data_IF_493529178930
#
_entry.id   IF_493529178930
#
_cell.length_a   1.000
_cell.length_b   1.000
_cell.length_c   1.000
_cell.angle_alpha   90.00
_cell.angle_beta   90.00
_cell.angle_gamma   90.00
#
_symmetry.space_group_name_H-M   'P 1'
#
loop_
_entity.id
_entity.type
_entity.pdbx_description
1 polymer ?
#
# COMPACT_ATOMS: atom_id res chain seq x y z
N UNK A 1 8.68 7.93 11.01
CA UNK A 1 8.30 6.64 10.69
C UNK A 1 9.57 6.41 9.99
N UNK A 2 10.18 4.95 10.14
CA UNK A 2 11.40 4.54 9.25
C UNK A 2 10.38 3.54 8.43
N UNK A 3 11.04 3.62 6.90
CA UNK A 3 10.50 3.03 5.63
C UNK A 3 10.55 1.40 6.42
N UNK A 4 11.14 0.93 7.11
CA UNK A 4 10.66 -0.76 6.89
C UNK A 4 9.65 -0.93 7.94
N UNK A 5 9.53 0.32 9.07
CA UNK A 5 8.01 0.09 9.83
C UNK A 5 6.98 0.19 9.18
N UNK A 6 6.91 1.81 7.50
CA UNK A 6 5.79 1.73 7.03
C UNK A 6 5.30 0.34 6.36
N UNK A 7 6.24 -0.33 5.37
CA UNK A 7 6.39 -1.92 4.94
C UNK A 7 5.62 -2.46 5.47
N UNK A 8 5.89 -3.18 7.29
CA UNK A 8 5.12 -3.59 7.76
C UNK A 8 4.07 -3.40 8.14
N UNK A 9 3.60 -1.96 8.16
CA UNK A 9 2.46 -1.69 8.98
C UNK A 9 1.27 -2.01 7.32
N UNK A 10 2.10 -1.65 6.17
CA UNK A 10 1.27 -2.12 4.83
C UNK A 10 0.92 -3.58 4.62
N UNK A 11 1.82 -4.39 4.46
CA UNK A 11 1.50 -5.55 5.13
C UNK A 11 0.64 -6.15 5.98
N UNK A 12 0.96 -5.94 6.85
CA UNK A 12 -0.54 -6.35 8.43
C UNK A 12 -2.08 -5.61 7.61
N UNK A 13 -2.04 -4.51 6.92
CA UNK A 13 -3.56 -3.58 6.42
C UNK A 13 -3.89 -4.61 5.69
N UNK A 14 -2.93 -4.81 4.50
CA UNK A 14 -3.56 -5.98 3.04
C UNK A 14 -3.71 -7.19 3.42
N UNK A 15 -2.86 -7.64 4.46
CA UNK A 15 -3.11 -9.49 5.14
C UNK A 15 -4.45 -9.06 6.12
N UNK A 16 -4.96 -7.86 6.71
CA UNK A 16 -5.97 -8.12 7.13
C UNK A 16 -7.63 -8.02 6.49
N UNK A 17 -7.45 -7.50 5.23
CA UNK A 17 -8.07 -7.64 4.01
C UNK A 17 -8.49 -8.73 3.79
N UNK A 18 -7.44 -9.41 3.47
CA UNK A 18 -7.67 -10.94 2.84
C UNK A 18 -8.46 -11.86 3.80
N UNK A 19 -8.35 -11.84 5.03
CA UNK A 19 -8.69 -12.60 6.32
C UNK A 19 -10.17 -12.94 6.43
N UNK A 20 -10.85 -12.14 5.40
CA UNK A 20 -12.19 -11.93 5.82
C UNK A 20 -12.74 -13.00 5.03
N UNK A 21 -11.64 -13.11 3.76
CA UNK A 21 -12.10 -14.30 2.49
C UNK A 21 -11.23 -15.57 3.38
N UNK A 22 -12.07 -16.73 3.78
CA UNK A 22 -11.15 -17.81 4.38
C UNK A 22 -10.86 -18.81 3.51
N UNK A 23 -9.92 -18.32 2.35
CA UNK A 23 -9.13 -19.29 2.22
C UNK A 23 -8.37 -18.49 0.71
N UNK A 24 -6.62 -18.08 1.60
CA UNK A 24 -5.79 -17.93 0.82
C UNK A 24 -4.12 -18.28 1.40
N UNK A 25 -3.72 -19.45 0.90
CA UNK A 25 -2.51 -20.08 1.36
C UNK A 25 -1.43 -18.52 0.97
N UNK A 26 -0.77 -18.49 1.99
CA UNK A 26 0.16 -17.15 1.87
C UNK A 26 1.18 -17.57 0.31
N UNK A 27 1.79 -16.95 -0.22
CA UNK A 27 3.07 -16.95 -1.17
C UNK A 27 4.49 -17.00 -0.24
N UNK A 28 5.24 -17.65 -0.58
CA UNK A 28 6.17 -18.08 -0.13
C UNK A 28 7.32 -17.15 -0.05
N UNK A 29 8.59 -17.44 1.13
CA UNK A 29 9.50 -16.85 1.34
C UNK A 29 10.35 -16.53 -0.67
N UNK A 30 10.46 -15.17 -0.37
CA UNK A 30 11.09 -14.73 -1.98
C UNK A 30 10.37 -13.52 -2.62
N UNK A 31 9.01 -12.95 -2.23
CA UNK A 31 8.25 -11.89 -2.42
C UNK A 31 9.52 -10.11 -2.45
N UNK A 32 10.44 -9.93 -3.46
CA UNK A 32 10.63 -9.15 -4.25
C UNK A 32 10.02 -8.43 -4.97
N UNK A 33 9.22 -7.04 -4.91
CA UNK A 33 8.34 -6.60 -5.85
C UNK A 33 7.10 -7.62 -6.68
N UNK A 34 6.12 -8.34 -5.58
CA UNK A 34 5.45 -9.27 -6.13
C UNK A 34 3.83 -8.11 -5.97
N UNK A 35 3.27 -7.85 -7.31
CA UNK A 35 2.10 -7.51 -6.79
C UNK A 35 1.48 -7.27 -5.94
N UNK A 36 -0.05 -6.39 -5.64
CA UNK A 36 -1.06 -6.43 -4.37
C UNK A 36 -1.53 -7.48 -4.86
N UNK A 37 -1.94 -7.49 -6.27
CA UNK A 37 -3.01 -8.51 -7.17
C UNK A 37 -2.05 -10.48 -6.30
N UNK A 38 -1.13 -10.06 -6.48
CA UNK A 38 -0.13 -11.27 -6.60
C UNK A 38 -0.13 -11.89 -5.17
N UNK A 39 -0.05 -11.15 -4.51
CA UNK A 39 0.60 -11.32 -2.75
C UNK A 39 -0.48 -11.91 -2.52
N UNK A 40 -1.55 -10.58 -2.29
CA UNK A 40 -2.80 -10.68 -1.34
C UNK A 40 -4.15 -11.34 -2.11
N UNK A 41 -3.80 -11.28 -3.32
CA UNK A 41 -5.61 -11.72 -4.15
C UNK A 41 -6.13 -10.96 -4.36
N UNK A 42 -5.74 -9.47 -4.55
CA UNK A 42 -6.65 -8.53 -4.27
C UNK A 42 -7.24 -8.10 -5.90
N UNK A 43 -8.74 -8.14 -5.39
CA UNK A 43 -9.52 -7.90 -6.59
C UNK A 43 -9.07 -6.21 -6.83
N UNK A 44 -9.62 -5.46 -8.67
CA UNK A 44 -9.31 -4.10 -8.48
C UNK A 44 -9.91 -3.14 -7.34
N UNK A 45 -11.59 -3.77 -7.08
CA UNK A 45 -12.22 -3.17 -5.77
C UNK A 45 -11.36 -3.36 -4.32
N UNK A 46 -10.72 -4.54 -4.25
CA UNK A 46 -9.89 -4.48 -3.23
C UNK A 46 -8.55 -3.15 -3.26
N UNK A 47 -8.03 -3.19 -3.66
CA UNK A 47 -7.02 -2.50 -4.44
C UNK A 47 -7.80 -1.25 -3.95
N UNK A 48 -8.61 -0.66 -4.52
CA UNK A 48 -8.69 0.56 -4.35
C UNK A 48 -9.99 0.93 -2.37
N UNK A 49 -10.27 0.01 -2.08
CA UNK A 49 -10.74 -0.26 -0.51
C UNK A 49 -9.17 -0.10 0.27
N UNK A 50 -8.02 -0.46 -0.58
CA UNK A 50 -7.01 -0.59 0.18
C UNK A 50 -6.36 0.65 0.01
N UNK A 51 -6.13 1.34 -0.75
CA UNK A 51 -5.81 2.78 -0.94
C UNK A 51 -6.70 3.81 -0.29
N UNK A 52 -7.83 3.55 -0.09
CA UNK A 52 -8.62 4.59 0.63
C UNK A 52 -8.64 4.36 2.45
N UNK A 53 -8.27 3.01 2.55
CA UNK A 53 -7.66 3.08 4.17
C UNK A 53 -6.13 3.46 4.95
N UNK A 54 -5.67 3.33 3.85
CA UNK A 54 -4.25 4.00 3.35
C UNK A 54 -4.38 5.61 3.80
N UNK A 55 -5.23 6.01 3.18
CA UNK A 55 -5.47 7.29 2.76
C UNK A 55 -6.01 8.29 4.20
N UNK A 56 -6.95 7.44 4.82
CA UNK A 56 -7.61 7.76 6.02
C UNK A 56 -6.62 7.26 7.12
N UNK A 57 -5.90 6.33 7.37
CA UNK A 57 -4.56 6.36 8.18
C UNK A 57 -3.29 6.71 7.83
N UNK A 58 -3.14 7.15 6.68
CA UNK A 58 -2.02 7.94 7.08
C UNK A 58 -1.86 9.72 7.23
N UNK A 59 -3.09 9.92 6.52
CA UNK A 59 -3.82 11.57 6.10
C UNK A 59 -2.71 12.20 4.82
N UNK A 60 -2.85 10.90 3.99
CA UNK A 60 -2.38 11.24 2.31
C UNK A 60 -3.55 10.83 1.74
N UNK A 61 -3.34 11.53 0.20
CA UNK A 61 -4.34 11.78 -1.21
C UNK A 61 -3.46 10.85 -2.00
N UNK A 62 -4.35 9.91 -2.85
CA UNK A 62 -3.76 9.56 -3.35
C UNK A 62 -4.35 9.90 -4.68
N UNK A 63 -3.57 10.73 -5.97
CA UNK A 63 -4.44 11.47 -6.71
C UNK A 63 -4.70 10.49 -7.68
N UNK A 64 -6.11 10.68 -8.97
CA UNK A 64 -6.26 9.46 -9.60
C UNK A 64 -4.65 9.62 -10.86
N UNK A 65 -4.30 10.63 -11.00
CA UNK A 65 -2.69 10.76 -11.91
C UNK A 65 -1.71 9.93 -11.02
N UNK A 66 -1.63 9.79 -10.27
CA UNK A 66 -0.35 8.82 -9.45
C UNK A 66 -0.90 7.27 -9.36
N UNK A 67 -2.11 7.42 -9.69
CA UNK A 67 -2.56 5.95 -9.80
C UNK A 67 -2.44 4.95 -11.16
N UNK A 68 -1.10 5.16 -11.22
CA UNK A 68 -0.54 4.37 -12.25
C UNK A 68 -0.48 2.54 -11.38
N UNK A 69 -0.42 1.36 -12.39
CA UNK A 69 -0.16 0.09 -12.67
C UNK A 69 1.11 -0.27 -11.83
N UNK A 70 2.09 0.86 -11.71
CA UNK A 70 3.50 1.08 -10.81
C UNK A 70 3.40 1.11 -9.18
N UNK A 71 2.75 1.89 -9.30
CA UNK A 71 2.22 2.68 -7.59
C UNK A 71 1.32 2.01 -7.14
N UNK A 72 0.35 1.31 -7.50
CA UNK A 72 -0.51 0.65 -7.54
C UNK A 72 -0.49 -0.98 -6.71
N UNK A 73 0.69 -1.42 -7.53
CA UNK A 73 0.96 -2.70 -7.26
C UNK A 73 1.87 -3.45 -6.57
N UNK A 74 3.26 -2.30 -5.73
CA UNK A 74 3.83 -2.57 -4.97
C UNK A 74 3.45 -1.80 -3.58
N UNK A 75 3.57 -2.82 -2.44
CA UNK A 75 3.82 -2.22 -0.83
C UNK A 75 5.06 -1.30 -1.23
N UNK A 76 6.46 -1.59 -1.57
CA UNK A 76 7.43 -0.82 -1.58
C UNK A 76 6.69 0.55 -2.19
N UNK A 77 6.39 0.19 -3.50
CA UNK A 77 6.36 2.08 -3.74
C UNK A 77 5.07 2.57 -3.26
N UNK A 78 4.04 2.31 -2.82
CA UNK A 78 2.84 2.71 -2.22
C UNK A 78 4.19 3.54 -0.43
N UNK A 79 4.82 2.73 -0.19
CA UNK A 79 5.62 2.99 0.91
C UNK A 79 6.63 3.98 0.25
N UNK A 80 6.95 4.02 -0.61
CA UNK A 80 7.53 5.44 -0.74
C UNK A 80 6.67 6.28 -1.35
N UNK A 81 5.75 6.48 -2.02
CA UNK A 81 4.34 7.62 -2.00
C UNK A 81 4.69 8.40 -0.48
N UNK A 82 3.64 7.34 0.57
CA UNK A 82 3.53 7.83 1.41
C UNK A 82 4.22 8.50 2.52
N UNK A 83 5.61 8.03 2.17
CA UNK A 83 7.07 9.14 2.76
C UNK A 83 7.45 10.44 2.06
N UNK A 84 6.81 10.21 0.94
CA UNK A 84 7.14 11.29 0.10
C UNK A 84 6.19 12.65 0.27
N UNK A 85 4.70 12.28 0.33
CA UNK A 85 3.84 13.13 0.73
C UNK A 85 4.08 13.49 2.09
N UNK A 86 4.36 12.77 2.73
CA UNK A 86 5.05 13.40 4.22
C UNK A 86 6.25 14.44 4.39
N UNK A 87 6.93 13.85 3.59
CA UNK A 87 8.41 14.85 3.33
C UNK A 87 7.58 16.70 2.61
N UNK A 88 7.03 16.01 1.61
CA UNK A 88 6.41 17.13 0.90
C UNK A 88 5.54 18.36 1.63
N UNK A 89 5.08 17.62 3.11
CA UNK A 89 4.08 19.12 3.50
C UNK A 89 4.95 20.00 4.42
N UNK A 90 6.41 19.53 4.69
CA UNK A 90 7.25 20.01 5.09
C UNK A 90 7.82 21.26 4.59
N UNK A 91 7.72 21.44 3.27
CA UNK A 91 8.18 22.69 2.07
C UNK A 91 7.61 23.79 2.25
N UNK A 92 6.61 22.99 1.88
CA UNK A 92 4.83 24.76 1.26
C UNK A 92 4.42 25.37 2.60
N UNK A 93 5.48 26.24 2.85
CA UNK A 93 5.53 27.27 3.95
C UNK A 93 6.99 28.48 3.41
N UNK A 94 7.00 28.89 2.74
CA UNK A 94 7.74 29.70 3.00
C UNK A 94 7.07 30.89 1.74
#
# INVERSE_FOLDING_TARGET
MDRAGLIRELHEIAAGMTKSDQHRQVPAEGAGDASLVDQYGFSSLDALEYLLILEEKFDVVFEDEDLTEETLFSIEGLATYILDQKVGETTSSS
#
